data_IF_083191747775
#
_entry.id   IF_083191747775
#
_cell.length_a   1.000
_cell.length_b   1.000
_cell.length_c   1.000
_cell.angle_alpha   90.00
_cell.angle_beta   90.00
_cell.angle_gamma   90.00
#
_symmetry.space_group_name_H-M   'P 1'
#
loop_
_entity.id
_entity.type
_entity.pdbx_description
1 polymer ?
#
# COMPACT_ATOMS: atom_id res chain seq x y z
N UNK A 1 27.50 -16.41 75.28
CA UNK A 1 28.43 -17.34 75.52
C UNK A 1 28.65 -17.33 77.37
N UNK A 2 29.66 -15.49 77.17
CA UNK A 2 30.23 -15.92 78.94
C UNK A 2 28.92 -15.50 79.85
N UNK A 3 27.55 -14.61 79.46
CA UNK A 3 26.78 -14.85 80.28
C UNK A 3 26.06 -15.62 80.75
N UNK A 4 25.65 -16.63 80.13
CA UNK A 4 25.61 -18.05 80.95
C UNK A 4 26.53 -18.77 81.38
N UNK A 5 27.59 -18.74 81.20
CA UNK A 5 28.76 -19.23 82.49
C UNK A 5 28.53 -18.64 83.87
N UNK A 6 28.81 -17.55 83.62
CA UNK A 6 28.20 -16.51 84.89
C UNK A 6 26.94 -17.06 85.85
N UNK A 7 26.02 -17.17 85.13
CA UNK A 7 24.49 -17.79 85.90
C UNK A 7 24.62 -19.07 86.45
N UNK A 8 25.26 -20.17 85.75
CA UNK A 8 25.43 -21.39 86.01
C UNK A 8 26.90 -21.59 87.54
N UNK A 9 27.38 -20.69 87.61
CA UNK A 9 28.74 -20.62 88.81
C UNK A 9 27.38 -19.80 89.80
N UNK A 10 26.45 -18.80 89.74
CA UNK A 10 26.22 -18.17 90.58
C UNK A 10 24.96 -19.07 91.27
N UNK A 11 24.43 -20.40 90.61
CA UNK A 11 23.61 -21.18 90.98
C UNK A 11 24.55 -22.59 91.65
N UNK A 12 25.58 -23.21 91.26
CA UNK A 12 26.22 -24.07 91.94
C UNK A 12 26.58 -23.18 93.69
N UNK A 13 26.84 -22.31 93.59
CA UNK A 13 27.77 -21.61 95.16
C UNK A 13 26.39 -21.63 95.93
N UNK A 14 25.30 -21.15 95.35
CA UNK A 14 23.91 -21.21 96.37
C UNK A 14 23.40 -22.52 96.60
N UNK A 15 23.48 -23.85 96.20
CA UNK A 15 23.43 -25.18 96.36
C UNK A 15 24.76 -25.50 97.43
N UNK A 16 25.71 -24.98 97.63
CA UNK A 16 26.57 -25.53 98.46
C UNK A 16 26.86 -25.05 99.77
N UNK A 17 25.53 -23.46 100.39
CA UNK A 17 25.92 -23.10 101.20
C UNK A 17 24.12 -23.67 102.28
N UNK A 18 23.86 -24.45 102.38
CA UNK A 18 22.54 -25.28 102.70
C UNK A 18 22.79 -26.27 102.96
N UNK A 19 24.54 -26.56 103.39
CA UNK A 19 24.08 -28.34 103.72
C UNK A 19 25.33 -28.66 104.93
N UNK A 20 25.56 -27.98 105.58
CA UNK A 20 26.44 -27.87 106.78
C UNK A 20 25.64 -27.53 108.56
N UNK A 21 24.27 -27.92 108.73
CA UNK A 21 24.27 -28.14 109.82
C UNK A 21 23.42 -29.81 110.50
N UNK A 22 23.89 -30.09 110.93
CA UNK A 22 23.65 -31.08 112.41
C UNK A 22 24.14 -32.21 112.05
N UNK A 23 25.48 -32.70 112.81
CA UNK A 23 25.44 -33.90 114.10
C UNK A 23 26.50 -33.67 114.86
N UNK A 24 26.61 -33.83 116.01
CA UNK A 24 27.72 -33.49 116.98
C UNK A 24 26.61 -33.68 118.23
N UNK A 25 26.72 -35.36 118.79
CA UNK A 25 26.87 -36.12 119.63
C UNK A 25 27.99 -36.67 119.95
N UNK A 26 28.55 -37.53 120.65
CA UNK A 26 28.39 -37.44 122.48
C UNK A 26 29.50 -37.96 122.66
N UNK A 27 29.46 -37.25 124.32
CA UNK A 27 30.40 -37.83 125.70
C UNK A 27 31.08 -36.73 126.58
N UNK A 28 30.46 -37.42 127.80
CA UNK A 28 30.00 -38.22 128.38
C UNK A 28 29.81 -37.62 130.34
N UNK A 29 29.39 -38.66 131.00
CA UNK A 29 29.32 -38.15 132.48
C UNK A 29 28.83 -37.56 133.13
N UNK A 30 28.00 -37.15 134.13
CA UNK A 30 28.03 -37.47 135.39
C UNK A 30 26.53 -37.52 136.04
N UNK A 31 26.49 -39.08 136.68
CA UNK A 31 25.58 -39.40 137.67
C UNK A 31 24.93 -38.51 138.58
N UNK A 32 23.49 -38.57 139.00
CA UNK A 32 22.53 -38.30 139.78
C UNK A 32 21.24 -38.67 139.97
N UNK A 33 21.01 -39.15 140.98
CA UNK A 33 19.97 -40.09 141.48
C UNK A 33 18.30 -40.05 140.88
N UNK A 34 17.48 -41.07 140.59
CA UNK A 34 15.48 -40.95 140.54
C UNK A 34 15.03 -40.14 140.33
N UNK A 35 15.12 -40.18 138.75
CA UNK A 35 13.60 -39.68 138.22
C UNK A 35 13.66 -39.78 136.93
N UNK A 36 14.34 -40.79 136.27
CA UNK A 36 14.72 -40.65 134.71
C UNK A 36 14.20 -40.94 133.90
N UNK A 37 13.12 -41.44 134.17
CA UNK A 37 12.23 -42.31 132.52
C UNK A 37 10.76 -41.15 132.66
N UNK A 38 10.42 -40.14 133.10
CA UNK A 38 9.40 -39.01 132.77
C UNK A 38 10.01 -37.87 132.22
N UNK A 39 11.65 -37.41 132.28
CA UNK A 39 12.25 -36.47 131.62
C UNK A 39 12.52 -37.14 129.96
N UNK A 40 13.07 -37.85 130.06
CA UNK A 40 13.32 -38.91 128.50
C UNK A 40 12.27 -38.70 128.10
N UNK A 41 11.52 -38.82 128.26
CA UNK A 41 10.24 -39.31 127.61
C UNK A 41 9.55 -38.01 127.00
N UNK A 42 9.85 -37.13 128.13
CA UNK A 42 9.58 -35.79 127.22
C UNK A 42 10.10 -34.89 126.14
N UNK A 43 11.57 -34.83 126.52
CA UNK A 43 12.45 -34.90 125.76
C UNK A 43 12.32 -35.40 124.20
N UNK A 44 11.74 -36.76 124.01
CA UNK A 44 11.67 -37.79 123.25
C UNK A 44 10.21 -37.38 121.94
N UNK A 45 9.19 -36.82 123.22
CA UNK A 45 7.94 -36.67 122.85
C UNK A 45 8.02 -34.94 121.90
N UNK A 46 9.05 -33.91 122.44
CA UNK A 46 9.00 -32.63 122.26
C UNK A 46 10.43 -32.82 120.73
N UNK A 47 10.61 -33.69 120.64
CA UNK A 47 11.52 -33.95 119.33
C UNK A 47 10.68 -34.39 118.20
N UNK A 48 9.89 -35.58 118.60
CA UNK A 48 8.78 -35.93 117.92
C UNK A 48 7.64 -34.84 117.24
N UNK A 49 7.26 -34.26 118.17
CA UNK A 49 6.38 -32.78 117.97
C UNK A 49 7.16 -32.07 116.73
N UNK A 50 8.50 -31.79 116.77
CA UNK A 50 9.56 -30.91 116.02
C UNK A 50 9.59 -31.51 114.59
N UNK A 51 9.79 -32.92 114.62
CA UNK A 51 9.63 -33.75 113.60
C UNK A 51 8.61 -33.40 112.91
N UNK A 52 7.07 -33.77 113.36
CA UNK A 52 6.20 -33.48 112.77
C UNK A 52 5.67 -32.19 112.25
N UNK A 53 6.31 -31.21 112.94
CA UNK A 53 6.16 -30.00 112.48
C UNK A 53 7.32 -29.39 111.18
N UNK A 54 8.24 -29.73 111.08
CA UNK A 54 9.17 -30.09 109.98
C UNK A 54 8.80 -30.57 109.09
N UNK A 55 7.93 -31.56 108.67
CA UNK A 55 7.02 -32.42 107.79
C UNK A 55 6.42 -32.13 107.19
N UNK A 56 5.33 -31.06 108.18
CA UNK A 56 4.16 -30.21 107.71
C UNK A 56 4.87 -29.09 106.89
N UNK A 57 5.61 -28.25 107.24
CA UNK A 57 6.20 -27.41 106.96
C UNK A 57 6.97 -27.52 105.68
N UNK A 58 7.80 -28.96 105.10
CA UNK A 58 8.72 -29.73 103.97
C UNK A 58 7.32 -29.85 103.30
N UNK A 59 6.44 -30.26 103.56
CA UNK A 59 5.19 -30.52 102.13
C UNK A 59 4.56 -29.29 102.21
N UNK A 60 4.36 -28.29 102.98
CA UNK A 60 3.80 -26.92 102.62
C UNK A 60 4.75 -26.95 101.58
N UNK A 61 5.65 -26.79 101.62
CA UNK A 61 7.16 -25.66 100.81
C UNK A 61 6.94 -26.81 99.98
N UNK A 62 6.92 -28.03 99.52
CA UNK A 62 6.99 -28.79 98.02
C UNK A 62 5.94 -28.25 97.57
N UNK A 63 4.66 -28.11 98.18
CA UNK A 63 3.60 -28.23 97.96
C UNK A 63 3.64 -26.59 96.81
N UNK A 64 3.99 -25.88 97.39
CA UNK A 64 4.35 -24.09 96.89
C UNK A 64 4.76 -23.97 96.02
N UNK A 65 6.42 -25.20 96.04
CA UNK A 65 7.24 -25.02 95.05
C UNK A 65 6.69 -25.93 93.90
N UNK A 66 6.05 -26.76 94.13
CA UNK A 66 4.96 -27.80 92.88
C UNK A 66 4.02 -26.66 91.92
N UNK A 67 3.28 -25.87 92.70
CA UNK A 67 2.52 -24.63 91.82
C UNK A 67 3.40 -23.71 91.34
N UNK A 68 4.43 -23.51 91.57
CA UNK A 68 5.40 -22.86 90.79
C UNK A 68 5.72 -23.49 89.78
N UNK A 69 6.57 -24.13 89.94
CA UNK A 69 6.72 -25.22 88.64
C UNK A 69 5.68 -25.66 87.77
N UNK A 70 4.26 -25.48 88.01
CA UNK A 70 3.35 -25.52 86.98
C UNK A 70 3.26 -24.24 86.28
N UNK A 71 2.88 -23.12 87.28
CA UNK A 71 2.99 -21.95 86.34
C UNK A 71 4.56 -21.35 85.91
N UNK A 72 5.48 -21.87 85.92
CA UNK A 72 6.91 -21.35 84.71
C UNK A 72 6.44 -22.71 83.93
N UNK A 73 5.79 -23.54 83.77
CA UNK A 73 5.40 -24.69 82.78
C UNK A 73 4.19 -24.06 81.47
N UNK A 74 3.07 -23.22 82.19
CA UNK A 74 2.37 -22.18 81.69
C UNK A 74 3.06 -21.00 80.84
N UNK A 75 4.00 -20.16 81.41
CA UNK A 75 5.02 -19.19 80.89
C UNK A 75 5.63 -19.77 79.60
N UNK A 76 6.43 -20.89 80.04
CA UNK A 76 7.04 -21.64 78.96
C UNK A 76 6.05 -21.93 77.32
N UNK A 77 5.15 -22.32 77.86
CA UNK A 77 4.21 -22.76 76.55
C UNK A 77 3.66 -21.17 75.72
N UNK A 78 3.47 -20.04 76.68
CA UNK A 78 3.09 -18.79 76.47
C UNK A 78 4.51 -18.73 75.29
N UNK A 79 5.67 -18.49 75.89
CA UNK A 79 7.02 -17.90 75.28
C UNK A 79 7.61 -18.69 73.93
N UNK A 80 6.80 -20.14 73.84
CA UNK A 80 6.54 -20.80 72.83
C UNK A 80 6.02 -20.80 71.79
N UNK A 81 4.29 -20.09 71.93
CA UNK A 81 3.61 -19.60 71.16
C UNK A 81 3.35 -18.76 70.61
N UNK A 82 4.45 -17.07 71.54
CA UNK A 82 5.02 -16.21 70.53
C UNK A 82 5.98 -16.23 70.14
N UNK A 83 7.04 -17.07 70.19
CA UNK A 83 8.16 -17.56 69.31
C UNK A 83 8.14 -17.98 68.24
N UNK A 84 6.82 -19.14 68.14
CA UNK A 84 5.95 -19.08 67.05
C UNK A 84 5.96 -17.83 65.89
N UNK A 85 4.89 -17.38 66.55
CA UNK A 85 4.41 -16.55 65.78
C UNK A 85 5.51 -15.36 65.41
N UNK A 86 6.54 -15.18 66.06
CA UNK A 86 7.86 -14.46 65.48
C UNK A 86 8.06 -14.65 64.48
N UNK A 87 8.15 -15.92 64.56
CA UNK A 87 9.45 -16.89 63.35
C UNK A 87 8.17 -16.79 61.68
N UNK A 88 6.96 -16.83 62.17
CA UNK A 88 5.84 -17.00 60.97
C UNK A 88 5.78 -15.03 60.52
N UNK A 89 6.10 -14.29 61.30
CA UNK A 89 5.93 -12.79 61.32
C UNK A 89 7.14 -12.65 60.53
N UNK A 90 8.47 -13.14 60.85
CA UNK A 90 9.72 -12.77 59.98
C UNK A 90 9.68 -13.12 59.09
N UNK A 91 8.89 -14.44 58.66
CA UNK A 91 9.22 -14.79 57.07
C UNK A 91 8.48 -14.61 56.48
N UNK A 92 6.91 -13.82 56.66
CA UNK A 92 6.05 -12.64 56.17
C UNK A 92 6.99 -10.89 55.73
N UNK A 93 7.75 -10.73 56.70
CA UNK A 93 8.26 -9.54 56.12
C UNK A 93 9.32 -9.64 55.42
N UNK A 94 10.21 -11.18 55.04
CA UNK A 94 11.35 -11.35 54.45
C UNK A 94 10.13 -11.70 52.76
N UNK A 95 9.16 -12.36 52.25
CA UNK A 95 8.95 -12.36 51.61
C UNK A 95 7.96 -10.64 51.14
N UNK A 96 7.49 -10.18 51.78
CA UNK A 96 7.29 -8.72 51.43
C UNK A 96 8.39 -7.59 50.55
N UNK A 97 9.77 -7.87 52.00
CA UNK A 97 10.99 -7.48 51.69
C UNK A 97 11.21 -7.81 49.61
N UNK A 98 11.06 -8.88 49.62
CA UNK A 98 11.79 -9.59 48.20
C UNK A 98 10.28 -8.92 47.48
N UNK A 99 9.53 -9.17 47.57
CA UNK A 99 8.02 -8.51 46.48
C UNK A 99 8.37 -7.07 46.32
N UNK A 100 8.82 -6.55 47.12
CA UNK A 100 8.71 -5.04 47.32
C UNK A 100 10.42 -4.59 46.40
N UNK A 101 11.25 -5.73 46.65
CA UNK A 101 12.79 -5.92 45.73
C UNK A 101 12.23 -5.85 44.25
N UNK A 102 11.35 -6.45 44.02
CA UNK A 102 10.65 -6.86 42.29
C UNK A 102 9.93 -5.48 42.17
N UNK A 103 9.13 -5.25 42.50
CA UNK A 103 8.21 -4.52 42.29
C UNK A 103 9.10 -3.04 42.13
N UNK A 104 10.55 -2.84 42.73
CA UNK A 104 10.98 -1.25 42.84
C UNK A 104 11.50 -1.40 41.32
N UNK A 105 12.32 -2.85 40.55
CA UNK A 105 13.11 -3.32 39.91
C UNK A 105 11.96 -3.26 37.98
N UNK A 106 10.84 -3.21 38.54
CA UNK A 106 9.95 -3.35 37.41
C UNK A 106 9.77 -2.08 37.56
N UNK A 107 9.36 -1.21 37.80
CA UNK A 107 9.22 0.62 38.42
C UNK A 107 10.29 1.25 37.55
N UNK A 108 11.72 0.77 37.82
CA UNK A 108 12.55 1.14 37.46
C UNK A 108 12.87 0.99 35.63
N UNK A 109 12.82 -0.54 35.45
CA UNK A 109 12.18 -0.71 33.94
C UNK A 109 11.10 0.19 33.21
N UNK A 110 10.64 -0.07 34.23
CA UNK A 110 9.41 1.00 33.48
C UNK A 110 9.71 2.24 32.75
N UNK A 111 10.32 2.37 34.23
CA UNK A 111 10.62 4.85 34.00
C UNK A 111 11.42 4.51 33.30
N UNK A 112 12.75 3.74 32.87
CA UNK A 112 13.37 4.11 31.71
C UNK A 112 12.70 3.63 30.40
N UNK A 113 11.21 3.01 30.44
CA UNK A 113 10.64 3.03 28.80
C UNK A 113 10.16 4.11 28.81
N UNK A 114 9.31 4.53 29.80
CA UNK A 114 8.80 6.13 29.58
C UNK A 114 9.85 7.11 29.71
N UNK A 115 10.99 7.45 29.64
CA UNK A 115 12.01 8.25 28.98
C UNK A 115 12.12 7.95 27.96
N UNK A 116 12.67 6.43 27.36
CA UNK A 116 12.93 6.25 25.64
C UNK A 116 11.74 6.96 25.05
N UNK A 117 11.01 6.66 25.46
CA UNK A 117 9.33 6.98 24.66
C UNK A 117 9.22 8.22 24.53
N UNK A 118 9.60 8.79 25.92
CA UNK A 118 9.62 10.59 25.51
C UNK A 118 10.68 11.12 24.64
N UNK A 119 11.83 10.66 24.84
CA UNK A 119 12.72 11.13 23.97
C UNK A 119 12.69 10.68 22.90
N UNK A 120 12.04 9.77 22.18
CA UNK A 120 11.43 9.13 20.77
C UNK A 120 10.14 10.34 20.60
N UNK A 121 9.45 10.87 21.46
CA UNK A 121 8.02 11.26 21.29
C UNK A 121 8.67 12.76 20.41
N UNK A 122 9.60 13.55 21.25
CA UNK A 122 10.21 14.95 21.27
C UNK A 122 10.90 14.74 19.55
N UNK A 123 11.45 13.69 19.11
CA UNK A 123 12.27 13.65 18.09
C UNK A 123 10.60 13.69 17.23
N UNK A 124 9.79 12.80 16.89
CA UNK A 124 8.97 12.77 16.73
C UNK A 124 8.22 14.29 16.04
N UNK A 125 7.89 14.74 17.19
CA UNK A 125 7.44 16.19 16.92
C UNK A 125 8.23 17.19 16.39
N UNK A 126 9.63 16.98 16.34
CA UNK A 126 10.70 17.64 15.62
C UNK A 126 10.29 17.52 14.04
N UNK A 127 10.39 16.08 14.15
CA UNK A 127 10.91 15.47 12.52
C UNK A 127 9.14 15.87 11.85
N UNK A 128 7.93 15.97 12.74
CA UNK A 128 6.97 16.76 12.28
C UNK A 128 6.56 17.82 11.45
N UNK A 129 7.42 18.84 12.25
CA UNK A 129 7.22 20.64 12.20
C UNK A 129 8.28 20.45 10.72
N UNK A 130 9.71 19.69 10.85
CA UNK A 130 10.42 19.94 9.64
C UNK A 130 9.41 19.85 8.24
N UNK A 131 8.73 18.03 8.17
CA UNK A 131 7.66 17.62 7.27
C UNK A 131 6.83 18.60 6.29
N UNK A 132 6.30 18.93 7.61
CA UNK A 132 5.20 20.06 7.34
C UNK A 132 5.52 21.09 6.67
N UNK A 133 7.20 21.87 7.00
CA UNK A 133 7.56 23.19 6.64
C UNK A 133 7.98 22.58 5.17
N UNK A 134 8.58 21.59 4.94
CA UNK A 134 8.70 20.75 3.39
C UNK A 134 7.99 20.55 2.59
N UNK A 135 6.51 20.37 3.08
CA UNK A 135 5.07 20.10 2.53
C UNK A 135 5.02 21.18 1.75
N UNK A 136 5.04 22.29 2.57
CA UNK A 136 4.42 23.63 2.92
C UNK A 136 5.23 24.02 1.07
N UNK A 137 6.62 24.01 1.56
CA UNK A 137 7.71 24.48 0.18
C UNK A 137 6.82 23.94 -1.16
N UNK A 138 6.99 22.52 -0.76
CA UNK A 138 6.19 21.53 -2.00
C UNK A 138 4.74 21.64 -2.68
N UNK A 139 4.21 22.87 -1.94
CA UNK A 139 2.83 23.20 -2.24
C UNK A 139 2.94 24.10 -2.75
N UNK A 140 3.78 25.47 -2.52
CA UNK A 140 4.05 26.71 -2.77
C UNK A 140 4.48 26.31 -4.18
N UNK A 141 5.28 25.33 -4.44
CA UNK A 141 6.04 25.22 -5.95
C UNK A 141 5.66 24.71 -6.59
N UNK A 142 4.41 23.77 -6.34
CA UNK A 142 3.12 23.39 -6.97
C UNK A 142 2.40 24.27 -7.74
N UNK A 143 1.92 25.08 -6.73
CA UNK A 143 1.18 26.32 -7.17
C UNK A 143 1.69 27.66 -8.45
N UNK A 144 3.01 27.33 -8.26
CA UNK A 144 3.76 28.25 -8.95
C UNK A 144 3.75 27.97 -10.37
N UNK A 145 3.87 26.34 -10.41
CA UNK A 145 3.95 25.28 -11.75
C UNK A 145 2.56 25.20 -12.37
N UNK A 146 1.50 24.91 -11.54
CA UNK A 146 0.45 25.00 -12.07
C UNK A 146 -0.46 26.26 -12.30
N UNK A 147 0.07 27.79 -11.70
CA UNK A 147 0.16 28.69 -12.54
C UNK A 147 0.31 28.95 -14.08
N UNK A 148 1.94 28.43 -14.39
CA UNK A 148 2.46 28.58 -15.65
C UNK A 148 1.87 27.09 -16.37
N UNK A 149 1.35 26.40 -16.22
CA UNK A 149 0.51 25.54 -16.99
C UNK A 149 -0.47 25.99 -17.50
N UNK A 150 -1.63 26.75 -16.58
CA UNK A 150 -2.72 27.27 -16.93
C UNK A 150 -2.38 28.57 -17.77
N UNK A 151 -1.90 28.85 -17.96
CA UNK A 151 -0.88 30.73 -18.72
C UNK A 151 -0.65 29.52 -20.17
N UNK A 152 0.26 28.74 -19.86
CA UNK A 152 0.50 27.51 -21.09
C UNK A 152 -0.82 26.89 -21.65
N UNK A 153 -1.53 26.65 -21.28
CA UNK A 153 -3.02 26.16 -22.24
C UNK A 153 -3.59 27.15 -22.31
N UNK A 154 -4.20 28.05 -22.17
CA UNK A 154 -4.39 29.10 -23.01
C UNK A 154 -3.66 29.32 -24.01
N UNK A 155 -2.70 30.25 -23.78
CA UNK A 155 -1.65 30.27 -25.30
C UNK A 155 -1.63 29.27 -26.44
N UNK A 156 -1.87 27.36 -25.85
CA UNK A 156 -2.27 26.69 -27.00
C UNK A 156 -3.20 26.42 -27.64
N UNK A 157 -4.35 26.94 -27.20
CA UNK A 157 -5.98 26.86 -27.18
C UNK A 157 -5.86 28.21 -28.43
N UNK A 158 -5.74 28.89 -28.05
CA UNK A 158 -5.33 30.55 -28.57
C UNK A 158 -4.70 30.01 -29.97
N UNK A 159 -3.55 29.77 -29.87
CA UNK A 159 -2.98 28.85 -31.49
C UNK A 159 -3.31 28.36 -32.21
N UNK A 160 -4.26 27.12 -31.38
CA UNK A 160 -5.07 26.37 -32.30
C UNK A 160 -5.84 26.62 -32.76
N UNK A 161 -6.70 27.98 -32.28
CA UNK A 161 -7.80 28.47 -32.93
C UNK A 161 -6.83 29.25 -34.20
N UNK A 162 -6.23 29.80 -34.50
CA UNK A 162 -5.76 30.44 -35.13
C UNK A 162 -4.86 29.31 -36.30
N UNK A 163 -4.34 28.36 -35.95
CA UNK A 163 -4.10 27.51 -36.65
C UNK A 163 -5.20 26.80 -37.65
N UNK A 164 -6.30 26.44 -36.89
CA UNK A 164 -7.64 26.37 -37.37
C UNK A 164 -8.38 27.46 -38.89
N UNK A 165 -8.02 28.57 -38.06
CA UNK A 165 -8.40 29.34 -39.13
C UNK A 165 -7.72 29.64 -40.26
N UNK A 166 -6.46 29.15 -40.23
CA UNK A 166 -5.27 29.55 -41.39
C UNK A 166 -5.56 28.80 -42.18
N UNK A 167 -5.82 27.22 -41.91
CA UNK A 167 -6.13 26.10 -42.41
C UNK A 167 -6.95 26.19 -43.32
N UNK A 168 -8.86 26.64 -42.74
CA UNK A 168 -9.52 26.99 -43.73
C UNK A 168 -9.40 28.21 -44.32
N UNK A 169 -8.78 28.73 -44.37
CA UNK A 169 -8.13 30.40 -45.25
C UNK A 169 -7.55 29.80 -46.26
N UNK A 170 -6.73 28.56 -45.83
CA UNK A 170 -5.62 28.23 -46.84
C UNK A 170 -6.51 27.07 -48.00
N UNK A 171 -7.70 25.98 -47.26
CA UNK A 171 -8.35 25.51 -48.36
C UNK A 171 -9.15 26.39 -49.26
N UNK A 172 -10.13 27.11 -48.95
CA UNK A 172 -10.48 28.61 -49.54
C UNK A 172 -10.01 29.09 -51.11
N UNK A 173 -8.94 29.85 -50.43
CA UNK A 173 -7.80 30.14 -51.55
C UNK A 173 -7.35 29.15 -52.13
N UNK A 174 -6.80 27.95 -51.96
CA UNK A 174 -6.78 26.96 -52.72
C UNK A 174 -8.21 26.52 -53.88
N UNK A 175 -9.20 26.37 -53.35
CA UNK A 175 -10.28 26.46 -54.30
C UNK A 175 -10.28 27.20 -55.19
N UNK A 176 -10.48 28.27 -54.50
CA UNK A 176 -10.94 29.80 -55.50
C UNK A 176 -9.30 29.90 -56.79
N UNK A 177 -8.11 29.54 -56.10
CA UNK A 177 -6.76 29.67 -57.08
C UNK A 177 -7.37 28.37 -58.43
N UNK A 178 -7.54 27.43 -57.73
CA UNK A 178 -7.94 25.89 -58.84
C UNK A 178 -9.51 26.31 -59.87
N UNK A 179 -10.55 27.14 -59.56
CA UNK A 179 -11.07 27.45 -59.93
C UNK A 179 -10.93 28.65 -60.92
N UNK A 180 -10.02 29.55 -60.45
CA UNK A 180 -10.02 30.85 -61.81
C UNK A 180 -8.80 30.08 -62.69
N UNK A 181 -7.92 29.13 -62.39
CA UNK A 181 -7.08 28.08 -63.24
C UNK A 181 -7.95 27.59 -64.20
N UNK A 182 -9.47 26.60 -63.76
CA UNK A 182 -10.21 26.23 -64.43
C UNK A 182 -10.71 27.23 -65.66
N UNK A 183 -11.16 27.91 -65.17
CA UNK A 183 -12.06 29.23 -65.95
C UNK A 183 -10.85 30.10 -66.98
N UNK A 184 -9.62 30.13 -66.31
CA UNK A 184 -8.56 30.57 -67.48
C UNK A 184 -8.76 29.57 -68.77
N UNK A 185 -7.92 28.18 -67.94
CA UNK A 185 -7.93 27.00 -69.19
C UNK A 185 -9.33 26.83 -70.02
N UNK A 186 -10.62 26.98 -69.53
CA UNK A 186 -11.75 27.29 -70.01
C UNK A 186 -11.60 28.52 -71.06
N UNK A 187 -11.14 29.45 -70.95
CA UNK A 187 -11.78 30.71 -71.97
C UNK A 187 -10.46 31.02 -72.59
N UNK A 188 -9.62 29.62 -72.71
CA UNK A 188 -8.31 30.04 -73.66
C UNK A 188 -8.33 28.77 -74.24
N UNK A 189 -9.63 27.63 -74.10
CA UNK A 189 -9.59 26.40 -75.35
C UNK A 189 -10.42 26.98 -76.22
N UNK A 190 -10.33 27.10 -77.37
CA UNK A 190 -11.41 27.29 -78.50
C UNK A 190 -12.13 26.32 -78.95
N UNK A 191 -11.79 24.86 -78.27
CA UNK A 191 -11.98 23.78 -78.66
C UNK A 191 -13.49 23.56 -77.24
N UNK A 192 -13.31 23.94 -76.02
CA UNK A 192 -14.05 23.47 -75.42
C UNK A 192 -15.30 24.91 -75.36
N UNK A 193 -14.83 26.28 -75.92
CA UNK A 193 -15.44 27.16 -75.91
C UNK A 193 -16.37 26.00 -77.33
N UNK A 194 -16.15 25.67 -78.17
CA UNK A 194 -17.03 25.06 -79.32
C UNK A 194 -17.30 23.81 -78.98
N UNK A 195 -16.86 23.11 -78.22
CA UNK A 195 -18.11 22.07 -77.90
C UNK A 195 -19.34 22.94 -77.02
N UNK A 196 -19.06 23.69 -75.98
CA UNK A 196 -20.18 23.97 -75.88
C UNK A 196 -21.42 25.16 -76.07
N UNK A 197 -20.73 25.82 -77.27
CA UNK A 197 -21.36 26.12 -78.37
C UNK A 197 -22.03 25.29 -79.19
N UNK A 198 -21.40 24.32 -79.59
CA UNK A 198 -22.13 23.14 -80.29
C UNK A 198 -23.09 22.45 -79.58
N UNK A 199 -22.85 22.31 -78.45
CA UNK A 199 -23.81 21.45 -77.17
C UNK A 199 -25.01 22.43 -77.25
N UNK A 200 -24.76 23.73 -76.65
CA UNK A 200 -25.96 24.72 -76.29
C UNK A 200 -26.83 24.73 -77.69
N UNK A 201 -26.30 24.67 -78.66
CA UNK A 201 -27.20 24.75 -79.87
C UNK A 201 -27.46 23.66 -80.93
N UNK A 202 -26.94 22.84 -80.62
CA UNK A 202 -27.25 21.65 -80.97
C UNK A 202 -28.18 20.89 -80.17
N UNK A 203 -27.86 20.76 -78.67
CA UNK A 203 -29.03 19.81 -77.51
C UNK A 203 -30.09 20.41 -77.40
N UNK A 204 -29.49 21.99 -77.23
CA UNK A 204 -31.20 22.31 -77.22
C UNK A 204 -32.12 21.93 -78.12
N UNK A 205 -31.85 22.70 -79.46
CA UNK A 205 -32.52 22.47 -80.75
C UNK A 205 -32.97 20.44 -80.95
N UNK A 206 -31.80 19.92 -80.72
CA UNK A 206 -31.91 18.27 -80.48
C UNK A 206 -32.97 17.96 -79.31
N UNK A 207 -32.97 18.45 -78.31
CA UNK A 207 -34.26 18.18 -77.38
C UNK A 207 -35.35 18.79 -77.89
N UNK A 208 -35.80 20.13 -77.81
CA UNK A 208 -37.02 20.41 -78.41
C UNK A 208 -37.39 19.74 -79.94
N UNK A 209 -36.72 18.99 -80.43
CA UNK A 209 -37.13 18.46 -81.70
C UNK A 209 -37.22 16.93 -81.49
N UNK A 210 -36.89 16.65 -80.26
CA UNK A 210 -37.07 14.84 -79.65
C UNK A 210 -38.03 14.94 -78.65
N UNK A 211 -38.21 16.25 -77.92
CA UNK A 211 -39.75 16.14 -77.03
C UNK A 211 -40.34 15.44 -77.24
N UNK A 212 -41.52 15.48 -78.35
CA UNK A 212 -42.31 14.94 -79.07
C UNK A 212 -42.33 13.68 -79.21
N UNK A 213 -41.54 13.16 -79.29
CA UNK A 213 -40.90 11.67 -79.98
C UNK A 213 -40.19 10.69 -78.99
N UNK A 214 -39.65 11.00 -77.57
CA UNK A 214 -39.27 10.68 -76.59
C UNK A 214 -40.20 10.02 -75.31
N UNK A 215 -41.47 11.03 -75.48
CA UNK A 215 -42.33 10.89 -74.42
C UNK A 215 -43.23 9.96 -74.75
N UNK A 216 -43.26 9.45 -75.99
CA UNK A 216 -44.68 8.41 -77.01
C UNK A 216 -44.56 7.15 -76.56
N UNK A 217 -42.67 7.24 -76.91
CA UNK A 217 -42.20 5.29 -77.27
C UNK A 217 -40.87 5.01 -76.23
N UNK A 218 -41.11 5.15 -74.98
CA UNK A 218 -40.38 4.76 -74.18
C UNK A 218 -39.77 3.02 -74.18
N UNK A 219 -40.55 2.09 -74.25
CA UNK A 219 -40.02 1.03 -74.18
C UNK A 219 -39.61 0.29 -75.46
N UNK A 220 -39.87 1.15 -76.58
CA UNK A 220 -38.97 0.29 -77.98
C UNK A 220 -37.73 1.07 -78.21
N UNK A 221 -37.77 1.99 -77.21
CA UNK A 221 -36.31 2.94 -77.56
C UNK A 221 -35.24 2.31 -76.92
N UNK A 222 -35.44 1.77 -75.91
CA UNK A 222 -34.70 1.02 -74.63
C UNK A 222 -34.63 0.32 -75.25
N UNK A 223 -35.17 -1.19 -75.67
CA UNK A 223 -34.17 -2.67 -76.25
C UNK A 223 -33.54 -1.92 -77.37
N UNK A 224 -34.00 -1.60 -78.59
CA UNK A 224 -32.83 -0.80 -79.63
C UNK A 224 -31.88 0.02 -79.36
N UNK A 225 -31.68 0.90 -78.02
CA UNK A 225 -30.40 1.77 -77.38
C UNK A 225 -29.51 0.96 -76.75
N UNK A 226 -30.18 -0.24 -76.30
CA UNK A 226 -29.50 -1.44 -75.39
C UNK A 226 -29.10 -2.21 -76.29
N UNK A 227 -29.97 -2.82 -77.68
CA UNK A 227 -29.06 -3.84 -78.28
C UNK A 227 -28.39 -2.52 -79.45
N UNK A 228 -27.94 -1.49 -79.29
CA UNK A 228 -27.46 -0.58 -80.50
C UNK A 228 -26.03 -0.21 -79.65
N UNK A 229 -25.91 -0.15 -78.31
CA UNK A 229 -24.91 -0.06 -77.09
C UNK A 229 -23.93 -1.41 -77.16
N UNK A 230 -25.13 -2.51 -77.10
CA UNK A 230 -24.12 -3.73 -76.68
C UNK A 230 -23.36 -3.86 -78.59
N UNK A 231 -24.03 -3.97 -79.35
CA UNK A 231 -23.36 -3.63 -80.56
C UNK A 231 -22.21 -2.79 -80.40
N UNK A 232 -21.88 -1.67 -80.30
CA UNK A 232 -21.09 -1.04 -80.23
C UNK A 232 -19.71 -1.62 -79.21
N UNK A 233 -20.71 -2.27 -78.00
CA UNK A 233 -19.73 -2.83 -76.94
C UNK A 233 -18.60 -3.84 -77.78
N UNK A 234 -19.37 -4.84 -78.33
CA UNK A 234 -18.58 -5.88 -79.14
C UNK A 234 -17.79 -5.37 -80.62
N UNK A 235 -18.27 -4.00 -80.92
CA UNK A 235 -17.14 -3.71 -82.02
C UNK A 235 -15.98 -2.74 -81.26
N UNK A 236 -16.06 -2.21 -79.70
CA UNK A 236 -14.76 -1.69 -78.93
C UNK A 236 -14.30 -3.09 -78.59
N UNK A 237 -14.80 -4.00 -78.36
CA UNK A 237 -13.88 -4.93 -77.88
C UNK A 237 -12.92 -5.35 -78.50
N UNK A 238 -13.83 -5.73 -80.20
CA UNK A 238 -12.67 -6.08 -80.91
C UNK A 238 -11.70 -5.07 -81.55
N UNK A 239 -12.10 -3.69 -82.04
CA UNK A 239 -11.38 -2.98 -81.94
C UNK A 239 -10.52 -3.04 -80.80
N UNK A 240 -10.42 -2.92 -79.38
CA UNK A 240 -9.53 -3.29 -78.25
C UNK A 240 -8.00 -4.08 -78.79
N UNK A 241 -8.70 -4.95 -78.95
CA UNK A 241 -8.37 -6.30 -79.45
C UNK A 241 -6.97 -5.72 -81.02
N UNK A 242 -7.96 -5.34 -81.99
CA UNK A 242 -7.13 -5.01 -83.00
C UNK A 242 -6.12 -3.85 -82.68
N UNK A 243 -6.22 -2.88 -81.63
CA UNK A 243 -5.47 -1.81 -81.37
C UNK A 243 -4.59 -2.60 -80.67
N UNK A 244 -4.67 -3.62 -79.55
CA UNK A 244 -3.24 -4.40 -79.09
C UNK A 244 -2.27 -5.03 -80.03
N UNK A 245 -2.90 -5.41 -81.09
CA UNK A 245 -2.36 -5.97 -82.07
C UNK A 245 -1.26 -5.19 -83.00
N UNK A 246 -2.08 -3.98 -83.07
CA UNK A 246 -1.18 -2.84 -84.09
C UNK A 246 -0.30 -2.26 -83.28
N UNK A 247 -0.87 -1.88 -81.78
CA UNK A 247 0.50 -1.94 -80.70
C UNK A 247 1.82 -2.55 -81.09
N UNK A 248 1.50 -3.97 -81.04
CA UNK A 248 2.79 -4.58 -81.26
C UNK A 248 3.56 -4.38 -82.70
N UNK A 249 2.61 -4.60 -83.48
CA UNK A 249 3.18 -4.42 -84.47
C UNK A 249 4.22 -2.91 -84.85
N UNK A 250 3.97 -1.84 -84.39
CA UNK A 250 4.30 -0.58 -84.65
C UNK A 250 5.71 -0.96 -83.75
N UNK A 251 5.24 -1.21 -82.18
CA UNK A 251 6.45 -1.37 -81.49
C UNK A 251 7.79 -2.28 -82.30
N UNK A 252 7.27 -3.38 -82.86
CA UNK A 252 8.10 -3.74 -83.21
C UNK A 252 8.98 -3.44 -84.55
N UNK A 253 8.13 -2.59 -85.24
CA UNK A 253 8.52 -1.68 -86.84
C UNK A 253 9.31 -0.78 -86.16
N UNK A 254 9.22 0.19 -84.69
CA UNK A 254 10.33 1.40 -84.06
C UNK A 254 11.25 0.56 -84.09
N UNK A 255 11.14 -0.73 -83.06
CA UNK A 255 12.35 -1.15 -82.35
C UNK A 255 13.42 -1.70 -83.69
N UNK A 256 12.75 -1.95 -84.65
CA UNK A 256 14.04 -2.33 -85.95
C UNK A 256 14.38 -1.01 -86.89
N UNK A 257 13.85 -0.12 -86.78
CA UNK A 257 14.45 1.39 -87.22
C UNK A 257 15.49 2.10 -86.51
N UNK A 258 16.75 2.51 -86.44
CA UNK A 258 17.62 2.74 -85.69
C UNK A 258 17.41 4.28 -85.39
N UNK A 259 16.84 5.05 -85.84
CA UNK A 259 16.46 6.57 -85.63
C UNK A 259 14.40 6.30 -84.70
N UNK A 260 13.58 5.39 -84.77
CA UNK A 260 12.60 5.17 -83.67
C UNK A 260 12.82 4.47 -82.99
N UNK A 261 13.81 3.58 -82.66
CA UNK A 261 14.12 1.92 -81.83
C UNK A 261 13.68 3.25 -80.04
N UNK A 262 14.83 4.44 -80.05
CA UNK A 262 14.86 4.97 -78.66
C UNK A 262 13.50 5.64 -78.24
N UNK A 263 12.54 5.96 -79.45
CA UNK A 263 11.14 5.88 -79.20
C UNK A 263 10.17 5.26 -78.73
N UNK A 264 9.91 4.10 -78.74
CA UNK A 264 9.30 2.72 -78.58
C UNK A 264 8.99 2.82 -77.55
N UNK A 265 8.51 3.56 -76.79
CA UNK A 265 7.22 3.44 -75.42
C UNK A 265 6.13 2.84 -75.58
N UNK A 266 5.90 2.40 -74.53
CA UNK A 266 4.66 1.98 -74.79
C UNK A 266 3.11 2.70 -74.83
N UNK A 267 3.80 4.13 -74.20
CA UNK A 267 2.57 5.05 -74.07
C UNK A 267 2.63 5.98 -75.29
N UNK A 268 3.93 6.33 -76.36
CA UNK A 268 3.86 6.87 -77.41
C UNK A 268 3.24 5.73 -78.62
N UNK A 269 3.29 4.37 -78.38
CA UNK A 269 3.02 3.54 -79.10
C UNK A 269 1.72 2.99 -79.14
N UNK A 270 1.09 3.39 -77.86
CA UNK A 270 -0.23 3.49 -77.99
C UNK A 270 -1.16 4.58 -78.43
N UNK A 271 -0.47 5.62 -78.45
CA UNK A 271 -0.87 7.02 -78.74
C UNK A 271 -1.27 6.74 -80.49
N UNK A 272 0.29 6.22 -81.29
CA UNK A 272 0.28 6.04 -82.44
C UNK A 272 -0.68 4.99 -83.02
N UNK A 273 -0.72 3.64 -81.95
CA UNK A 273 -1.46 3.04 -82.55
C UNK A 273 -3.28 3.49 -82.66
N UNK A 274 -3.48 3.98 -81.67
CA UNK A 274 -5.02 4.59 -81.88
C UNK A 274 -5.37 5.97 -82.67
N UNK A 275 -3.97 6.67 -83.11
CA UNK A 275 -4.22 7.77 -84.19
C UNK A 275 -4.05 6.43 -85.14
N UNK A 276 -3.96 5.87 -85.78
CA UNK A 276 -3.42 5.30 -87.18
C UNK A 276 -5.19 4.83 -87.41
N UNK A 277 -6.27 4.49 -86.22
CA UNK A 277 -7.00 3.74 -85.88
C UNK A 277 -8.07 5.05 -86.21
N UNK A 278 -8.44 6.31 -85.42
CA UNK A 278 -8.92 6.85 -85.47
C UNK A 278 -8.81 7.84 -87.00
N UNK A 279 -7.54 7.88 -87.13
CA UNK A 279 -7.14 8.87 -88.49
C UNK A 279 -8.29 8.85 -89.53
N UNK A 280 -8.28 7.63 -90.07
CA UNK A 280 -9.18 7.69 -91.43
C UNK A 280 -10.67 7.57 -91.28
N UNK A 281 -11.19 6.80 -89.68
CA UNK A 281 -11.96 7.52 -89.31
C UNK A 281 -12.29 9.06 -89.70
N UNK A 282 -11.88 9.50 -88.75
CA UNK A 282 -12.51 11.29 -88.91
C UNK A 282 -11.89 11.85 -90.17
N UNK A 283 -10.57 11.27 -90.76
CA UNK A 283 -10.62 11.92 -92.25
C UNK A 283 -12.29 11.32 -93.57
N UNK A 284 -12.18 9.82 -93.51
CA UNK A 284 -13.49 9.94 -93.75
C UNK A 284 -14.99 10.30 -93.74
N UNK A 285 -14.96 10.56 -92.22
CA UNK A 285 -16.32 11.34 -91.96
C UNK A 285 -16.08 12.91 -92.08
N UNK A 286 -14.99 13.42 -92.28
CA UNK A 286 -14.81 14.63 -92.58
C UNK A 286 -15.03 14.79 -94.02
N UNK A 287 -14.43 13.99 -95.35
CA UNK A 287 -14.63 13.76 -96.37
C UNK A 287 -16.16 13.89 -96.93
N UNK A 288 -17.05 12.86 -96.32
CA UNK A 288 -18.43 12.67 -95.95
C UNK A 288 -19.28 13.91 -96.20
N UNK A 289 -18.80 14.76 -94.88
CA UNK A 289 -19.70 15.58 -93.97
C UNK A 289 -18.88 16.61 -95.18
N UNK A 290 -18.11 16.96 -95.97
CA UNK A 290 -18.16 18.06 -97.06
C UNK A 290 -18.65 17.85 -97.88
N UNK A 291 -19.26 16.70 -98.23
CA UNK A 291 -19.63 16.59 -99.78
C UNK A 291 -21.53 16.91 -99.54
N UNK A 292 -21.94 16.56 -98.51
CA UNK A 292 -23.60 16.91 -97.78
C UNK A 292 -23.37 18.06 -97.42
N UNK A 293 -22.89 19.77 -97.95
CA UNK A 293 -22.88 20.75 -97.43
C UNK A 293 -23.10 21.40 -99.00
#
# INVERSE_FOLDING_TARGET
MAIAQSLLLSVLLALSSSCLVVLSETTASSTGHSNNENISVSELQKIKLKIAHLEAVLEETIQKLNEKAHYIEEQEKLIQQMSRKIDVLQSEVLKLRSDSLHADRRLYALEEEVQHLWAASRKNNFDIHVLASKAQDAEDRLETVSSRVEKMSDIVTEQWMEIQRLEQALHITQTRALRAQRQISYSRCSFLKFINQLSGDHLQKVHGILDPYIFWKGSTFNSYFSQGLHQLKKVFDVTKKYHHKLQRFIKKEMEKNEFTASLANSELVFFLASALITFPIISGWMFLSSQLR
#
